data_IF_929530545416
#
_entry.id   IF_929530545416
#
_cell.length_a   1.000
_cell.length_b   1.000
_cell.length_c   1.000
_cell.angle_alpha   90.00
_cell.angle_beta   90.00
_cell.angle_gamma   90.00
#
_symmetry.space_group_name_H-M   'P 1'
#
loop_
_entity.id
_entity.type
_entity.pdbx_description
1 polymer ?
#
# COMPACT_ATOMS: atom_id res chain seq x y z
N UNK A 1 9.54 13.76 -7.72
CA UNK A 1 8.06 12.75 -7.79
C UNK A 1 6.85 13.94 -6.65
N UNK A 2 5.73 14.02 -6.89
CA UNK A 2 5.36 14.74 -6.14
C UNK A 2 4.28 14.31 -5.12
N UNK A 3 4.10 14.70 -4.02
CA UNK A 3 3.36 13.84 -3.01
C UNK A 3 1.88 14.19 -2.82
N UNK A 4 0.58 13.71 -3.31
CA UNK A 4 -0.69 13.96 -4.01
C UNK A 4 -1.18 13.69 -2.38
N UNK A 5 -0.67 13.29 -1.06
CA UNK A 5 -1.10 13.38 -0.29
C UNK A 5 -1.59 15.39 0.20
N UNK A 6 -2.73 14.95 1.01
CA UNK A 6 -3.13 16.89 1.23
C UNK A 6 -3.28 16.83 2.74
N UNK A 7 -3.20 15.96 3.74
CA UNK A 7 -3.97 15.75 5.31
C UNK A 7 -3.44 13.90 5.44
N UNK A 8 -4.70 14.50 6.88
CA UNK A 8 -4.64 13.26 7.46
C UNK A 8 -6.46 13.35 7.80
N UNK A 9 -7.33 12.47 8.09
CA UNK A 9 -8.74 12.65 8.32
C UNK A 9 -8.83 11.09 9.08
N UNK A 10 -9.34 11.48 10.07
CA UNK A 10 -10.58 10.63 11.55
C UNK A 10 -11.27 9.47 10.64
N UNK A 11 -11.15 8.49 10.57
CA UNK A 11 -12.14 7.74 10.26
C UNK A 11 -13.54 7.54 11.04
N UNK A 12 -13.45 8.10 12.01
CA UNK A 12 -14.35 8.23 13.49
C UNK A 12 -15.28 9.36 13.08
N UNK A 13 -14.68 10.58 13.67
CA UNK A 13 -15.21 11.67 13.85
C UNK A 13 -14.76 12.59 12.56
N UNK A 14 -14.02 12.35 11.45
CA UNK A 14 -13.77 12.93 10.76
C UNK A 14 -13.24 14.07 10.30
N UNK A 15 -12.51 14.80 11.74
CA UNK A 15 -11.18 15.65 11.81
C UNK A 15 -10.32 15.38 10.80
N UNK A 16 -9.78 16.54 10.29
CA UNK A 16 -8.69 16.65 9.76
C UNK A 16 -7.56 17.16 10.53
N UNK A 17 -6.62 16.58 9.54
CA UNK A 17 -5.34 17.01 10.28
C UNK A 17 -4.13 17.46 9.23
N UNK A 18 -3.16 18.46 9.62
CA UNK A 18 -2.29 18.27 8.36
C UNK A 18 -1.26 17.32 8.23
N UNK A 19 -0.76 16.96 7.12
CA UNK A 19 0.36 16.02 7.32
C UNK A 19 1.39 16.14 8.20
N UNK A 20 1.64 14.71 8.64
CA UNK A 20 2.44 14.69 10.24
C UNK A 20 2.41 13.00 10.21
N UNK A 21 3.43 12.51 11.31
CA UNK A 21 3.87 11.37 11.66
C UNK A 21 2.65 10.92 12.81
N UNK A 22 1.51 11.38 12.28
CA UNK A 22 0.29 10.71 13.62
C UNK A 22 -0.69 9.48 12.76
N UNK A 23 -0.82 8.61 13.64
CA UNK A 23 -1.94 7.29 13.52
C UNK A 23 -3.08 7.45 14.15
N UNK A 24 -3.33 8.30 14.96
CA UNK A 24 -4.69 8.10 15.51
C UNK A 24 -5.29 9.75 15.79
N UNK A 25 -6.19 9.72 15.92
CA UNK A 25 -7.51 10.99 16.74
C UNK A 25 -6.83 11.32 17.93
N UNK A 26 -6.41 12.56 17.90
CA UNK A 26 -6.39 12.82 19.29
C UNK A 26 -7.43 13.31 20.20
N UNK A 27 -8.96 13.17 19.89
CA UNK A 27 -9.83 13.31 20.29
C UNK A 27 -10.82 12.30 20.51
N UNK A 28 -10.93 11.17 19.74
CA UNK A 28 -11.99 9.90 20.01
C UNK A 28 -10.92 8.38 19.84
N UNK A 29 -9.05 8.40 19.61
CA UNK A 29 -8.79 7.35 19.33
C UNK A 29 -8.79 6.90 18.07
N UNK A 30 -9.58 7.43 17.27
CA UNK A 30 -10.08 6.97 15.74
C UNK A 30 -8.94 6.79 14.76
N UNK A 31 -8.53 5.29 13.95
CA UNK A 31 -7.48 5.37 13.14
C UNK A 31 -7.30 6.51 12.20
N UNK A 32 -6.53 7.18 11.74
CA UNK A 32 -6.29 8.71 10.81
C UNK A 32 -5.85 7.67 9.75
N UNK A 33 -6.62 7.83 8.62
CA UNK A 33 -6.50 7.95 7.13
C UNK A 33 -5.76 9.03 6.29
N UNK A 34 -4.78 8.75 5.21
CA UNK A 34 -4.48 9.57 4.30
C UNK A 34 -5.21 10.50 3.32
N UNK A 35 -5.22 11.18 3.42
CA UNK A 35 -6.14 11.85 2.38
C UNK A 35 -5.62 11.98 0.96
N UNK A 36 -6.09 12.28 -0.10
CA UNK A 36 -5.09 12.56 -1.21
C UNK A 36 -6.21 13.27 -2.53
N UNK A 37 -5.33 14.02 -3.11
CA UNK A 37 -5.71 14.31 -4.40
C UNK A 37 -6.08 13.32 -5.26
N UNK A 38 -7.02 12.83 -5.55
CA UNK A 38 -7.70 11.73 -6.61
C UNK A 38 -7.42 12.12 -7.79
N UNK A 39 -7.84 13.70 -8.21
CA UNK A 39 -8.15 14.08 -9.10
C UNK A 39 -6.85 14.36 -10.45
N UNK A 40 -5.65 14.96 -9.18
CA UNK A 40 -4.28 14.96 -9.78
C UNK A 40 -3.87 13.57 -9.74
N UNK A 41 -3.90 12.52 -9.10
CA UNK A 41 -3.22 11.48 -9.04
C UNK A 41 -4.18 10.96 -10.60
N UNK A 42 -5.35 10.70 -10.84
CA UNK A 42 -5.90 10.05 -11.38
C UNK A 42 -5.38 10.81 -13.24
N UNK A 43 -5.09 12.32 -13.30
CA UNK A 43 -4.49 12.59 -14.35
C UNK A 43 -2.54 12.67 -14.77
N UNK A 44 -2.11 12.11 -13.81
CA UNK A 44 -0.72 11.57 -13.48
C UNK A 44 -0.08 10.33 -13.74
N UNK A 45 -1.09 9.65 -13.54
CA UNK A 45 -0.81 7.78 -13.27
C UNK A 45 -1.91 6.73 -14.22
N UNK A 46 -1.22 6.01 -15.13
CA UNK A 46 -1.45 5.06 -15.95
C UNK A 46 -1.60 3.38 -15.81
N UNK A 47 -2.38 2.83 -16.01
CA UNK A 47 -2.10 1.61 -16.43
C UNK A 47 -0.67 0.95 -16.97
N UNK A 48 -0.44 1.50 -17.90
CA UNK A 48 0.67 1.21 -18.78
C UNK A 48 1.84 1.66 -17.67
N UNK A 49 1.84 3.08 -17.02
CA UNK A 49 3.34 3.84 -16.54
C UNK A 49 3.11 2.70 -14.85
N UNK A 50 2.42 2.12 -14.50
CA UNK A 50 2.55 1.06 -13.54
C UNK A 50 3.21 -0.05 -13.95
N UNK A 51 2.33 -0.83 -14.97
CA UNK A 51 3.37 -1.82 -15.21
C UNK A 51 4.88 -2.06 -16.04
N UNK A 52 4.86 -0.77 -16.59
CA UNK A 52 6.74 -0.45 -16.95
C UNK A 52 7.42 -0.13 -15.49
N UNK A 53 6.96 -0.11 -14.67
CA UNK A 53 7.84 0.75 -13.35
C UNK A 53 8.10 -1.23 -12.78
N UNK A 54 8.98 -1.36 -11.85
CA UNK A 54 9.76 -2.50 -11.06
C UNK A 54 8.59 -2.80 -10.34
N UNK A 55 8.43 -4.05 -10.07
CA UNK A 55 7.38 -4.71 -9.70
C UNK A 55 7.53 -4.83 -7.76
N UNK A 56 7.40 -3.83 -7.14
CA UNK A 56 7.43 -3.64 -5.64
C UNK A 56 6.40 -2.21 -5.38
N UNK A 57 6.39 -2.22 -3.89
CA UNK A 57 5.24 -1.34 -3.52
C UNK A 57 5.32 -0.08 -4.24
N UNK A 58 6.58 0.52 -4.75
CA UNK A 58 6.99 1.75 -5.03
C UNK A 58 6.30 2.13 -6.43
N UNK A 59 5.91 1.06 -7.09
CA UNK A 59 5.52 1.21 -8.64
C UNK A 59 4.20 2.24 -8.65
N UNK A 60 3.34 2.23 -7.43
CA UNK A 60 2.48 2.98 -6.75
C UNK A 60 2.49 4.92 -5.62
N UNK A 61 3.56 5.44 -6.37
CA UNK A 61 4.08 5.86 -5.86
C UNK A 61 3.10 7.23 -5.43
N UNK A 62 2.69 7.27 -6.55
CA UNK A 62 0.77 8.48 -6.31
C UNK A 62 0.12 8.16 -5.65
N UNK A 63 -0.10 7.05 -4.95
CA UNK A 63 -0.83 6.55 -3.90
C UNK A 63 0.16 6.07 -2.41
N UNK A 64 0.93 6.45 -2.57
CA UNK A 64 1.89 6.80 -1.18
C UNK A 64 2.06 7.75 -0.69
N UNK A 65 2.14 8.19 0.96
CA UNK A 65 2.07 9.21 1.51
C UNK A 65 3.48 9.73 1.34
N UNK A 66 4.45 9.93 1.09
CA UNK A 66 6.23 10.30 1.17
C UNK A 66 6.41 10.88 -0.44
N UNK A 67 7.14 11.77 0.06
CA UNK A 67 8.21 12.58 -0.59
C UNK A 67 9.47 12.15 -1.18
N UNK A 68 9.70 12.39 -2.16
CA UNK A 68 11.25 11.19 -3.05
C UNK A 68 11.17 10.29 -3.03
N UNK A 69 12.55 9.61 -3.11
CA UNK A 69 12.99 8.68 -3.06
C UNK A 69 12.94 7.77 -2.11
N UNK A 70 12.65 6.35 -1.96
CA UNK A 70 12.20 5.51 -0.56
C UNK A 70 13.91 5.14 -0.44
N UNK A 71 14.20 5.53 0.85
CA UNK A 71 15.57 5.08 1.40
C UNK A 71 15.73 3.91 2.10
N UNK A 72 14.68 3.60 2.86
CA UNK A 72 14.65 2.35 3.54
C UNK A 72 13.45 1.56 2.66
N UNK A 73 13.83 -0.03 2.40
CA UNK A 73 13.11 -0.99 2.10
C UNK A 73 12.79 -0.97 0.31
N UNK A 74 13.42 0.11 -0.48
CA UNK A 74 13.88 0.10 -1.83
C UNK A 74 12.98 -1.37 -2.68
N UNK A 75 12.86 -2.48 -1.86
CA UNK A 75 12.77 -3.99 -2.70
C UNK A 75 11.44 -3.86 -2.27
N UNK A 76 10.32 -3.73 -1.10
CA UNK A 76 9.12 -3.92 -0.52
C UNK A 76 7.92 -4.39 -1.41
N UNK A 77 7.34 -5.08 -1.50
CA UNK A 77 6.23 -5.27 -2.28
C UNK A 77 6.86 -6.65 -2.74
N UNK A 78 5.55 -7.12 -4.39
CA UNK A 78 6.27 -7.83 -5.20
C UNK A 78 6.30 -9.55 -4.71
N UNK A 79 5.27 -9.63 -3.79
CA UNK A 79 5.86 -10.86 -3.04
C UNK A 79 4.83 -11.81 -4.49
N UNK A 80 5.51 -12.92 -3.50
CA UNK A 80 5.60 -14.07 -5.03
C UNK A 80 3.41 -14.71 -4.77
N UNK A 81 3.32 -15.16 -5.57
CA UNK A 81 1.78 -15.64 -5.78
C UNK A 81 2.27 -17.21 -6.60
N UNK A 82 1.75 -17.97 -4.96
CA UNK A 82 2.53 -19.45 -5.51
C UNK A 82 0.90 -20.31 -5.36
N UNK A 83 0.89 -21.17 -6.64
CA UNK A 83 -0.28 -22.22 -6.71
C UNK A 83 0.26 -23.70 -5.54
N UNK A 84 -0.74 -23.66 -4.82
CA UNK A 84 -0.55 -24.60 -3.42
C UNK A 84 -1.24 -26.09 -3.99
N UNK A 85 -0.99 -26.89 -5.17
CA UNK A 85 -1.57 -27.87 -5.70
C UNK A 85 -1.94 -29.04 -4.52
N UNK A 86 -0.72 -29.37 -3.54
CA UNK A 86 -0.69 -30.19 -2.47
C UNK A 86 -2.14 -29.47 -1.55
N UNK A 87 -2.18 -28.60 -1.18
CA UNK A 87 -2.95 -27.85 -0.33
C UNK A 87 -4.77 -28.15 -0.69
N UNK A 88 -4.09 -27.32 -2.01
CA UNK A 88 -5.71 -27.31 -3.04
C UNK A 88 -6.33 -28.71 -2.51
N UNK A 89 -6.11 -29.93 -2.99
CA UNK A 89 -6.08 -31.72 -2.99
C UNK A 89 -6.50 -31.87 -1.75
N UNK A 90 -5.90 -31.86 -0.72
CA UNK A 90 -6.02 -32.27 0.31
C UNK A 90 -7.92 -31.09 1.38
N UNK A 91 -7.42 -30.17 0.36
CA UNK A 91 -9.50 -28.91 1.07
C UNK A 91 -10.25 -29.47 -0.11
N UNK A 92 -10.16 -30.29 -0.82
CA UNK A 92 -10.56 -30.71 -2.47
C UNK A 92 -11.25 -29.57 -2.90
N UNK A 93 -10.77 -28.72 -3.40
CA UNK A 93 -10.67 -27.18 -3.89
C UNK A 93 -9.92 -27.70 -5.17
N UNK A 94 -10.29 -27.27 -6.68
CA UNK A 94 -9.61 -27.43 -7.82
C UNK A 94 -8.28 -25.96 -7.97
N UNK A 95 -8.07 -25.07 -7.76
CA UNK A 95 -7.94 -24.10 -7.74
C UNK A 95 -7.06 -23.50 -6.53
N UNK A 96 -6.04 -23.61 -5.70
CA UNK A 96 -5.97 -22.67 -4.25
C UNK A 96 -4.18 -21.76 -4.82
N UNK A 97 -4.13 -20.81 -4.68
CA UNK A 97 -3.54 -19.41 -4.92
C UNK A 97 -3.14 -18.92 -3.20
N UNK A 98 -1.58 -18.88 -3.11
CA UNK A 98 -1.16 -18.49 -1.98
C UNK A 98 -0.41 -16.80 -2.31
N UNK A 99 -0.80 -15.82 -1.84
CA UNK A 99 -0.33 -14.77 -1.76
C UNK A 99 0.87 -15.01 -0.37
N UNK A 100 2.06 -15.12 -0.98
CA UNK A 100 3.15 -15.38 0.07
C UNK A 100 3.68 -13.70 0.71
N UNK A 101 3.04 -13.37 1.56
CA UNK A 101 3.28 -12.12 2.20
C UNK A 101 4.86 -12.33 3.36
N UNK A 102 4.69 -13.35 3.66
CA UNK A 102 5.57 -14.28 4.87
C UNK A 102 7.59 -13.73 4.44
N UNK A 103 7.68 -13.69 3.03
CA UNK A 103 9.02 -13.23 2.51
C UNK A 103 9.25 -11.79 2.24
N UNK A 104 8.10 -10.64 2.24
CA UNK A 104 8.38 -9.57 1.98
C UNK A 104 9.18 -9.03 3.12
N UNK A 105 10.43 -8.80 2.34
CA UNK A 105 11.43 -8.16 3.25
C UNK A 105 11.52 -6.77 3.70
N UNK A 106 12.13 -6.15 4.41
CA UNK A 106 12.48 -6.03 5.70
C UNK A 106 11.82 -6.73 6.61
N UNK A 107 10.52 -6.94 6.84
CA UNK A 107 9.21 -7.06 7.39
C UNK A 107 9.21 -8.02 7.80
N UNK A 108 8.84 -9.05 6.70
CA UNK A 108 8.43 -10.54 6.31
C UNK A 108 7.17 -10.50 6.99
N UNK A 109 6.42 -9.72 6.50
CA UNK A 109 4.86 -9.45 6.95
C UNK A 109 4.17 -8.59 6.10
N UNK A 110 2.68 -9.53 6.00
CA UNK A 110 1.96 -8.00 5.04
C UNK A 110 1.97 -6.54 5.67
N UNK A 111 2.33 -6.80 6.57
CA UNK A 111 2.14 -4.95 7.16
C UNK A 111 3.39 -4.05 6.21
#
# INVERSE_FOLDING_TARGET
VSDFSTGLQCKVCGKLYAKQALNFCTDDFGPLEVVYDYDSIRKSISRSKIECRKRNMWRYRELLPIEGEPTVGPQVGGTPLIRADRLAEELGVENLWIKNDAVNFPTLSFK
#
